data_IF_251783263900
#
_entry.id   IF_251783263900
#
_cell.length_a   1.000
_cell.length_b   1.000
_cell.length_c   1.000
_cell.angle_alpha   90.00
_cell.angle_beta   90.00
_cell.angle_gamma   90.00
#
_symmetry.space_group_name_H-M   'P 1'
#
loop_
_entity.id
_entity.type
_entity.pdbx_description
1 polymer ?
#
# COMPACT_ATOMS: atom_id res chain seq x y z
N UNK A 1 6.85 -17.26 -9.44
CA UNK A 1 6.80 -16.30 -8.23
C UNK A 1 5.66 -16.50 -8.43
N UNK A 2 4.78 -17.18 -7.16
CA UNK A 2 3.69 -16.70 -6.91
C UNK A 2 3.30 -15.91 -6.06
N UNK A 3 2.16 -14.83 -6.65
CA UNK A 3 1.88 -13.78 -6.58
C UNK A 3 0.64 -13.71 -5.56
N UNK A 4 0.52 -12.81 -4.63
CA UNK A 4 -0.65 -12.15 -3.92
C UNK A 4 -0.90 -10.92 -4.67
N UNK A 5 -2.07 -10.73 -4.84
CA UNK A 5 -3.00 -9.46 -4.61
C UNK A 5 -3.60 -9.10 -3.31
N UNK A 6 -3.42 -8.42 -2.04
CA UNK A 6 -3.86 -8.37 -1.17
C UNK A 6 -4.48 -6.64 -0.87
N UNK A 7 -6.21 -7.18 -0.56
CA UNK A 7 -6.91 -5.71 -1.11
C UNK A 7 -7.33 -5.18 0.30
N UNK A 8 -7.24 -4.08 0.93
CA UNK A 8 -7.30 -3.99 2.32
C UNK A 8 -8.81 -3.24 2.10
N UNK A 9 -10.04 -3.30 2.99
CA UNK A 9 -11.08 -2.47 3.13
C UNK A 9 -11.58 -2.48 4.02
N UNK A 10 -12.02 -1.44 3.84
CA UNK A 10 -12.72 -0.53 4.91
C UNK A 10 -14.38 0.46 4.67
N UNK A 11 -15.37 -0.17 4.85
CA UNK A 11 -16.50 0.55 4.14
C UNK A 11 -16.08 1.29 2.75
N UNK A 12 -15.66 0.01 1.72
CA UNK A 12 -15.73 0.02 0.28
C UNK A 12 -16.54 -0.78 -0.09
N UNK A 13 -17.71 -0.88 0.43
CA UNK A 13 -19.28 -1.19 -0.28
C UNK A 13 -19.83 -0.94 -1.47
N UNK A 14 -19.43 0.19 -1.75
CA UNK A 14 -19.76 1.08 -3.40
C UNK A 14 -18.57 0.68 -4.30
N UNK A 15 -17.46 -0.05 -3.91
CA UNK A 15 -16.46 0.17 -4.91
C UNK A 15 -16.09 -1.51 -5.30
N UNK A 16 -16.05 -1.97 -3.87
CA UNK A 16 -15.68 -3.45 -4.14
C UNK A 16 -15.45 -4.11 -4.69
N UNK A 17 -16.69 -4.38 -5.29
CA UNK A 17 -17.11 -5.35 -6.68
C UNK A 17 -16.43 -4.67 -7.82
N UNK A 18 -16.23 -3.87 -8.15
CA UNK A 18 -15.68 -2.94 -9.59
C UNK A 18 -14.47 -3.35 -9.39
N UNK A 19 -13.60 -3.23 -8.33
CA UNK A 19 -12.33 -3.24 -8.21
C UNK A 19 -11.98 -4.72 -8.48
N UNK A 20 -12.31 -5.81 -7.63
CA UNK A 20 -12.59 -7.14 -7.80
C UNK A 20 -12.73 -7.97 -9.35
N UNK A 21 -13.72 -7.58 -9.70
CA UNK A 21 -14.44 -7.30 -11.47
C UNK A 21 -13.12 -7.19 -12.18
N UNK A 22 -12.62 -6.04 -12.33
CA UNK A 22 -11.32 -5.22 -13.04
C UNK A 22 -10.16 -6.04 -12.71
N UNK A 23 -9.45 -6.01 -11.60
CA UNK A 23 -8.43 -7.19 -11.20
C UNK A 23 -8.45 -8.80 -11.76
N UNK A 24 -9.98 -8.93 -11.89
CA UNK A 24 -9.99 -10.62 -13.06
C UNK A 24 -9.61 -10.70 -13.75
N UNK A 25 -10.41 -9.28 -14.44
CA UNK A 25 -10.75 -9.21 -16.08
C UNK A 25 -9.08 -9.02 -16.66
N UNK A 26 -8.25 -8.06 -15.97
CA UNK A 26 -6.87 -7.27 -16.46
C UNK A 26 -5.74 -8.81 -15.50
N UNK A 27 -5.92 -9.43 -14.39
CA UNK A 27 -5.30 -9.90 -13.68
C UNK A 27 -5.27 -10.85 -13.30
N UNK A 28 -6.50 -11.60 -14.18
CA UNK A 28 -6.67 -12.98 -13.74
C UNK A 28 -6.15 -14.56 -13.43
N UNK A 29 -4.89 -13.96 -13.12
CA UNK A 29 -3.60 -15.32 -13.03
C UNK A 29 -3.13 -15.21 -12.22
N UNK A 30 -3.66 -13.93 -11.58
CA UNK A 30 -3.34 -13.97 -9.96
C UNK A 30 -3.95 -14.25 -8.83
N UNK A 31 -3.43 -14.64 -7.53
CA UNK A 31 -4.36 -14.96 -6.73
C UNK A 31 -4.50 -13.70 -5.91
N UNK A 32 -5.73 -13.37 -5.61
CA UNK A 32 -6.46 -12.27 -4.24
C UNK A 32 -7.09 -12.22 -3.42
N UNK A 33 -6.48 -11.35 -2.59
CA UNK A 33 -7.37 -11.88 -1.40
C UNK A 33 -7.94 -10.36 -0.71
N UNK A 34 -9.21 -10.14 -0.55
CA UNK A 34 -10.10 -8.99 0.38
C UNK A 34 -9.57 -9.20 1.75
N UNK A 35 -9.05 -7.94 2.57
CA UNK A 35 -8.66 -8.16 3.88
C UNK A 35 -9.89 -7.31 4.45
N UNK A 36 -11.44 -7.41 4.52
CA UNK A 36 -12.07 -6.32 5.06
C UNK A 36 -11.83 -5.98 6.72
N UNK A 37 -11.70 -4.76 7.07
CA UNK A 37 -10.95 -4.25 8.04
C UNK A 37 -12.22 -3.94 9.06
N UNK A 38 -12.83 -4.99 9.76
CA UNK A 38 -14.49 -4.28 10.58
C UNK A 38 -15.28 -3.63 9.66
N UNK A 39 -15.14 -3.72 8.32
CA UNK A 39 -16.42 -2.45 7.48
C UNK A 39 -17.75 -2.73 8.31
N UNK A 40 -18.55 -1.47 8.37
CA UNK A 40 -20.00 -1.31 9.10
C UNK A 40 -21.11 -1.21 8.08
N UNK A 41 -20.59 -1.53 6.89
CA UNK A 41 -21.09 -1.02 5.45
C UNK A 41 -21.26 -2.66 4.64
N UNK A 42 -22.06 -3.00 3.56
CA UNK A 42 -22.29 -4.00 2.69
C UNK A 42 -20.87 -4.34 2.30
N UNK A 43 -19.78 -4.16 2.69
CA UNK A 43 -18.25 -4.61 2.17
C UNK A 43 -17.91 -6.33 2.16
N UNK A 44 -17.92 -6.47 3.50
CA UNK A 44 -18.40 -7.83 3.63
C UNK A 44 -19.23 -9.07 2.94
N UNK A 45 -20.82 -8.57 3.24
CA UNK A 45 -21.74 -9.22 2.85
C UNK A 45 -22.06 -9.25 0.96
N UNK A 46 -20.95 -8.19 0.28
CA UNK A 46 -20.93 -8.08 -0.87
C UNK A 46 -19.56 -9.36 -0.84
N UNK A 47 -18.55 -9.10 -0.31
CA UNK A 47 -17.37 -10.52 -1.12
C UNK A 47 -18.10 -11.77 -0.85
N UNK A 48 -18.70 -12.00 0.15
CA UNK A 48 -19.65 -13.65 0.70
C UNK A 48 -20.41 -14.17 -0.46
N UNK A 49 -21.12 -13.26 -1.09
CA UNK A 49 -22.47 -12.90 -2.01
C UNK A 49 -21.47 -13.48 -3.00
N UNK A 50 -20.47 -12.38 -3.75
CA UNK A 50 -19.96 -12.74 -5.17
C UNK A 50 -18.43 -13.90 -4.66
N UNK A 51 -18.64 -14.57 -3.63
CA UNK A 51 -17.54 -15.73 -3.95
C UNK A 51 -16.02 -15.34 -3.74
N UNK A 52 -15.88 -13.58 -3.39
CA UNK A 52 -14.64 -13.84 -3.15
C UNK A 52 -13.67 -13.99 -2.06
N UNK A 53 -12.37 -14.43 -2.41
CA UNK A 53 -11.80 -14.93 -0.92
C UNK A 53 -11.25 -13.76 -0.25
N UNK A 54 -11.73 -13.98 1.23
CA UNK A 54 -11.93 -12.66 2.06
C UNK A 54 -11.60 -13.40 3.72
N UNK A 55 -10.55 -12.17 4.15
CA UNK A 55 -9.91 -12.20 5.61
C UNK A 55 -11.13 -11.55 6.20
N UNK A 56 -12.34 -11.75 6.97
CA UNK A 56 -13.12 -11.26 7.42
C UNK A 56 -12.40 -10.26 9.35
N UNK A 57 -11.92 -9.02 9.44
CA UNK A 57 -11.65 -9.13 10.66
C UNK A 57 -12.69 -8.86 11.72
N UNK A 58 -12.68 -9.27 12.87
CA UNK A 58 -14.10 -9.12 13.65
C UNK A 58 -14.28 -7.34 14.26
N UNK A 59 -13.17 -6.03 14.14
CA UNK A 59 -12.79 -5.02 14.61
C UNK A 59 -12.23 -4.59 13.51
N UNK A 60 -12.08 -3.10 13.28
CA UNK A 60 -11.45 -2.16 12.95
C UNK A 60 -10.15 -2.51 13.55
N UNK A 61 -8.94 -2.63 12.87
CA UNK A 61 -7.89 -2.68 13.51
C UNK A 61 -6.98 -1.76 12.68
N UNK A 62 -7.29 -0.28 11.56
CA UNK A 62 -6.86 0.08 10.51
C UNK A 62 -6.05 -0.36 9.70
N UNK A 63 -5.21 0.34 8.80
CA UNK A 63 -4.90 0.01 7.69
C UNK A 63 -3.62 -1.12 8.10
N UNK A 64 -2.72 -0.77 9.20
CA UNK A 64 -1.59 -1.32 9.57
C UNK A 64 -2.43 -2.71 9.86
N UNK A 65 -3.08 -2.76 10.82
CA UNK A 65 -3.56 -3.95 11.40
C UNK A 65 -4.23 -5.14 10.10
N UNK A 66 -5.03 -4.28 9.28
CA UNK A 66 -5.57 -5.10 7.59
C UNK A 66 -4.37 -5.50 6.86
N UNK A 67 -3.29 -4.74 6.58
CA UNK A 67 -2.26 -5.40 5.94
C UNK A 67 -1.23 -6.12 6.55
N UNK A 68 -1.28 -6.33 7.88
CA UNK A 68 -0.18 -7.06 8.61
C UNK A 68 -1.12 -8.65 8.32
N UNK A 69 -2.66 -8.59 8.89
CA UNK A 69 -3.28 -9.93 8.54
C UNK A 69 -3.46 -10.59 6.92
N UNK A 70 -3.52 -9.20 5.98
CA UNK A 70 -3.02 -9.62 4.74
C UNK A 70 -1.08 -10.46 4.24
N UNK A 71 -0.38 -9.68 5.29
CA UNK A 71 1.05 -10.61 5.15
C UNK A 71 1.10 -12.15 5.93
N UNK A 72 -0.09 -11.64 6.73
CA UNK A 72 0.16 -13.51 7.51
C UNK A 72 -0.27 -14.43 6.87
N UNK A 73 -1.04 -14.10 6.46
CA UNK A 73 -2.03 -14.81 5.17
C UNK A 73 -1.14 -15.28 4.07
N UNK A 74 -0.56 -14.35 3.47
CA UNK A 74 0.21 -14.67 2.27
C UNK A 74 1.70 -15.22 2.54
N UNK A 75 2.25 -15.42 3.96
CA UNK A 75 2.98 -16.11 4.49
C UNK A 75 2.32 -17.72 4.54
N UNK A 76 1.49 -18.33 5.36
CA UNK A 76 1.12 -19.10 5.50
C UNK A 76 0.62 -19.73 4.15
N UNK A 77 0.49 -18.79 3.16
CA UNK A 77 -0.21 -19.54 2.10
C UNK A 77 1.24 -19.73 1.03
N UNK A 78 2.22 -19.52 1.74
CA UNK A 78 3.28 -19.62 0.71
C UNK A 78 3.87 -18.99 -0.50
N UNK A 79 3.36 -17.61 -0.21
CA UNK A 79 3.45 -16.64 -1.57
C UNK A 79 4.83 -15.91 -1.85
N UNK A 80 5.82 -15.82 -2.71
CA UNK A 80 6.65 -15.47 -2.91
C UNK A 80 6.77 -13.63 -2.88
N UNK A 81 5.43 -12.84 -3.13
CA UNK A 81 5.81 -11.84 -3.11
C UNK A 81 4.14 -11.36 -3.29
N UNK A 82 4.06 -9.89 -2.36
CA UNK A 82 2.40 -9.65 -2.09
C UNK A 82 2.43 -7.94 -2.53
N UNK A 83 0.87 -7.60 -3.18
CA UNK A 83 1.13 -6.64 -3.71
C UNK A 83 -0.21 -6.03 -2.61
N UNK A 84 0.18 -4.65 -2.57
CA UNK A 84 -1.05 -3.74 -1.80
C UNK A 84 -1.68 -3.18 -2.68
N UNK A 85 -3.14 -3.42 -3.38
CA UNK A 85 -3.89 -2.76 -4.05
C UNK A 85 -5.11 -2.53 -3.18
N UNK A 86 -5.22 -1.35 -3.12
CA UNK A 86 -6.33 -0.65 -2.33
C UNK A 86 -8.19 -1.06 -2.77
N UNK A 87 -8.74 -0.55 -1.77
CA UNK A 87 -10.21 -1.32 -2.47
C UNK A 87 -10.72 -0.19 -3.07
N UNK A 88 -10.51 1.05 -2.85
CA UNK A 88 -11.20 2.31 -2.93
C UNK A 88 -11.29 3.07 -4.89
N UNK A 89 -10.22 1.68 -5.84
CA UNK A 89 -10.68 1.94 -7.03
C UNK A 89 -10.11 3.13 -7.85
N UNK A 90 -9.10 3.42 -7.36
CA UNK A 90 -7.85 4.35 -7.40
C UNK A 90 -6.75 3.61 -8.15
N UNK A 91 -6.34 2.45 -7.11
CA UNK A 91 -5.34 1.71 -8.67
C UNK A 91 -5.77 0.94 -9.60
N UNK A 92 -4.63 0.90 -10.37
CA UNK A 92 -4.69 0.67 -11.92
C UNK A 92 -4.24 -1.36 -11.79
N UNK A 93 -4.28 -2.25 -11.50
CA UNK A 93 -4.23 -3.60 -12.05
C UNK A 93 -3.24 -3.79 -13.53
N UNK A 94 -3.60 -2.85 -14.14
CA UNK A 94 -2.45 -2.83 -15.33
C UNK A 94 -0.81 -3.19 -15.03
N UNK A 95 -0.29 -2.26 -13.94
CA UNK A 95 0.98 -1.94 -13.48
C UNK A 95 1.23 -2.95 -12.77
N UNK A 96 0.65 -4.07 -12.11
CA UNK A 96 1.26 -4.78 -11.52
C UNK A 96 1.87 -6.07 -11.96
N UNK A 97 1.99 -6.43 -13.60
CA UNK A 97 3.42 -7.37 -14.01
C UNK A 97 4.55 -6.52 -13.96
N UNK A 98 4.39 -4.84 -14.30
CA UNK A 98 5.76 -4.31 -14.24
C UNK A 98 6.26 -4.10 -12.65
N UNK A 99 5.69 -3.75 -11.90
CA UNK A 99 5.78 -4.49 -10.37
C UNK A 99 6.60 -5.47 -10.22
N UNK A 100 6.14 -6.88 -10.82
CA UNK A 100 6.36 -7.54 -10.45
C UNK A 100 7.61 -8.43 -11.42
N UNK A 101 8.03 -7.37 -12.32
CA UNK A 101 9.45 -7.52 -12.94
C UNK A 101 10.56 -7.10 -12.39
N UNK A 102 10.19 -5.81 -11.72
CA UNK A 102 11.02 -5.48 -10.76
C UNK A 102 11.63 -5.70 -9.62
N UNK A 103 10.49 -6.58 -8.99
CA UNK A 103 10.62 -7.97 -7.98
C UNK A 103 11.40 -8.47 -8.52
N UNK A 104 11.17 -8.89 -9.97
CA UNK A 104 12.03 -10.37 -10.45
C UNK A 104 13.65 -10.12 -10.68
N UNK A 105 14.36 -8.58 -10.76
CA UNK A 105 15.53 -8.08 -10.92
C UNK A 105 16.13 -7.83 -9.75
N UNK A 106 15.62 -8.13 -8.73
CA UNK A 106 16.20 -7.98 -6.86
C UNK A 106 15.57 -6.58 -6.83
N UNK A 107 14.50 -6.23 -6.46
CA UNK A 107 14.06 -5.35 -5.85
C UNK A 107 13.44 -5.95 -4.71
N UNK A 108 13.57 -5.29 -3.36
CA UNK A 108 12.74 -6.25 -2.53
C UNK A 108 11.44 -5.05 -2.05
N UNK A 109 11.09 -3.62 -2.16
CA UNK A 109 10.13 -2.90 -2.35
C UNK A 109 10.10 -2.50 -3.45
N UNK A 110 8.71 -2.74 -4.25
CA UNK A 110 8.65 -1.46 -5.41
C UNK A 110 7.18 -0.72 -5.40
N UNK A 111 7.54 0.04 -5.27
CA UNK A 111 6.29 1.62 -5.23
C UNK A 111 5.78 1.83 -6.70
N UNK A 112 4.62 2.07 -6.70
CA UNK A 112 3.72 2.53 -8.21
C UNK A 112 3.89 4.31 -7.41
N UNK A 113 4.82 4.61 -8.47
CA UNK A 113 4.88 5.90 -8.33
C UNK A 113 4.10 7.20 -9.24
N UNK A 114 3.08 7.97 -8.85
CA UNK A 114 2.64 9.04 -9.98
C UNK A 114 3.81 9.61 -10.10
N UNK A 115 4.74 10.57 -9.77
CA UNK A 115 5.29 11.46 -9.46
C UNK A 115 7.02 11.13 -10.71
N UNK A 116 6.59 10.26 -10.77
CA UNK A 116 8.24 9.87 -11.94
C UNK A 116 7.99 10.14 -13.48
N UNK A 117 6.82 10.67 -14.00
CA UNK A 117 6.62 10.72 -15.08
C UNK A 117 5.66 12.15 -15.16
N UNK A 118 5.19 11.98 -14.08
CA UNK A 118 4.09 13.96 -13.98
C UNK A 118 4.71 14.75 -13.07
N UNK A 119 4.39 15.49 -13.25
CA UNK A 119 5.28 16.88 -12.20
C UNK A 119 3.83 17.14 -11.34
N UNK A 120 4.15 17.20 -9.74
CA UNK A 120 3.79 17.14 -8.86
C UNK A 120 2.90 18.42 -8.70
N UNK A 121 1.51 18.51 -8.59
CA UNK A 121 1.15 19.81 -8.40
C UNK A 121 1.14 20.83 -7.04
N UNK A 122 0.65 22.00 -7.14
CA UNK A 122 0.72 22.80 -5.75
C UNK A 122 -0.34 22.37 -4.95
N UNK A 123 -1.06 21.47 -4.75
CA UNK A 123 -1.67 21.51 -3.59
C UNK A 123 -0.82 21.02 -2.28
N UNK A 124 -1.91 21.96 -0.85
CA UNK A 124 -1.37 21.50 0.45
C UNK A 124 -0.38 20.07 0.69
N UNK A 125 -1.78 19.16 0.09
CA UNK A 125 -1.14 17.66 0.10
C UNK A 125 -0.31 17.21 -0.68
N UNK A 126 0.11 18.01 -1.74
CA UNK A 126 1.55 17.77 -2.68
C UNK A 126 2.36 18.32 -2.20
N UNK A 127 2.35 19.55 -1.32
CA UNK A 127 3.52 19.79 -0.94
C UNK A 127 3.90 19.52 0.33
N UNK A 128 2.64 18.71 1.34
CA UNK A 128 3.40 17.67 2.66
C UNK A 128 4.09 16.30 1.76
N UNK A 129 3.78 15.77 0.55
CA UNK A 129 4.15 15.10 -0.10
C UNK A 129 5.85 15.00 -0.36
N UNK A 130 6.01 16.22 -0.56
CA UNK A 130 7.44 16.86 -1.28
C UNK A 130 8.54 16.90 -0.26
N UNK A 131 8.03 17.38 1.30
CA UNK A 131 8.30 17.30 2.41
C UNK A 131 8.49 16.31 2.78
N UNK A 132 7.98 14.93 3.10
CA UNK A 132 8.00 13.75 3.35
C UNK A 132 9.22 13.20 2.56
N UNK A 133 9.29 13.05 1.18
CA UNK A 133 10.59 12.59 -0.21
C UNK A 133 11.87 13.63 0.38
N UNK A 134 11.77 14.60 0.75
CA UNK A 134 13.10 15.40 0.91
C UNK A 134 13.64 14.80 2.20
N UNK A 135 12.74 14.75 3.28
CA UNK A 135 12.99 13.66 4.62
C UNK A 135 14.24 12.95 4.09
N UNK A 136 13.19 12.01 3.66
CA UNK A 136 13.51 10.93 3.67
C UNK A 136 14.91 10.52 2.53
N UNK A 137 15.23 11.36 1.84
CA UNK A 137 16.66 12.13 0.96
C UNK A 137 17.59 12.54 2.02
N UNK A 138 16.95 13.28 3.07
CA UNK A 138 18.29 13.59 3.88
C UNK A 138 18.71 12.49 4.69
N UNK A 139 17.81 12.05 5.24
CA UNK A 139 18.22 10.91 6.14
C UNK A 139 18.36 9.59 5.85
N UNK A 140 18.69 9.53 3.91
CA UNK A 140 18.65 8.01 3.84
C UNK A 140 19.65 7.84 2.64
N UNK A 141 19.96 9.64 2.10
CA UNK A 141 20.74 9.30 0.57
C UNK A 141 19.58 9.44 -0.75
N UNK A 142 18.37 8.26 -0.55
CA UNK A 142 18.07 8.05 -1.56
C UNK A 142 16.96 8.95 -2.22
N UNK A 143 16.47 8.75 -3.17
CA UNK A 143 15.31 10.00 -3.77
C UNK A 143 14.12 8.79 -3.71
N UNK A 144 13.11 9.23 -3.21
CA UNK A 144 11.68 8.69 -3.47
C UNK A 144 11.22 9.43 -3.82
N UNK A 145 10.52 9.31 -5.28
CA UNK A 145 9.42 10.47 -5.32
C UNK A 145 7.73 10.63 -4.75
N UNK A 146 7.80 9.22 -4.65
CA UNK A 146 5.93 9.11 -4.23
C UNK A 146 6.15 8.24 -3.04
N UNK A 147 6.20 8.23 -1.76
CA UNK A 147 6.44 7.90 -0.60
C UNK A 147 5.13 7.44 0.00
N UNK A 148 4.05 8.65 -1.13
CA UNK A 148 2.74 8.20 0.02
C UNK A 148 1.95 7.03 -0.82
N UNK A 149 1.96 6.69 -1.70
CA UNK A 149 1.52 5.51 -2.49
C UNK A 149 1.52 4.59 -1.74
N UNK A 150 0.13 4.42 -2.10
CA UNK A 150 -0.63 2.97 -1.36
C UNK A 150 -0.32 1.68 -2.43
N UNK A 151 0.23 1.80 -3.62
CA UNK A 151 0.39 1.03 -4.19
C UNK A 151 1.56 0.43 -4.33
N UNK A 152 2.15 -0.99 -3.01
CA UNK A 152 3.62 -1.28 -3.13
C UNK A 152 3.39 -2.85 -2.97
N UNK A 153 4.89 -3.42 -4.17
CA UNK A 153 5.06 -4.94 -4.11
C UNK A 153 6.12 -5.09 -3.30
N UNK A 154 5.57 -6.29 -2.04
CA UNK A 154 6.84 -6.43 -1.38
C UNK A 154 7.25 -8.05 -1.64
N UNK A 155 8.97 -8.16 -1.65
CA UNK A 155 9.42 -9.69 -1.83
C UNK A 155 9.21 -10.38 -0.47
N UNK A 156 9.03 -11.72 -0.50
CA UNK A 156 9.29 -12.45 0.90
C UNK A 156 9.67 -12.45 1.82
N UNK A 157 10.72 -11.68 1.43
CA UNK A 157 11.58 -11.36 3.22
C UNK A 157 10.92 -10.17 3.51
N UNK A 158 10.45 -9.34 2.83
CA UNK A 158 9.81 -8.02 3.45
C UNK A 158 8.48 -8.41 4.08
N UNK A 159 7.69 -9.56 3.19
CA UNK A 159 6.04 -9.92 3.68
C UNK A 159 6.38 -10.68 4.85
N UNK A 160 7.25 -11.66 4.97
CA UNK A 160 7.59 -12.24 6.51
C UNK A 160 8.45 -11.35 7.70
N UNK A 161 8.64 -10.61 7.29
CA UNK A 161 8.97 -9.10 8.39
C UNK A 161 8.13 -8.91 8.82
N UNK A 162 6.92 -8.10 8.05
CA UNK A 162 5.72 -7.63 8.01
C UNK A 162 4.57 -8.44 8.69
N UNK A 163 4.68 -9.71 8.78
CA UNK A 163 4.53 -10.92 8.83
C UNK A 163 3.94 -10.86 10.76
N UNK A 164 5.53 -10.56 10.94
CA UNK A 164 5.99 -11.28 12.31
C UNK A 164 5.84 -9.81 13.42
N UNK A 165 6.16 -8.32 12.59
CA UNK A 165 6.32 -7.41 13.49
C UNK A 165 4.71 -6.23 13.65
N UNK A 166 4.22 -6.40 14.63
CA UNK A 166 3.31 -5.55 14.24
C UNK A 166 3.25 -4.09 14.11
N UNK A 167 4.60 -3.45 14.58
CA UNK A 167 4.87 -1.80 14.78
C UNK A 167 4.94 -1.53 13.59
N UNK A 168 4.58 -2.19 12.31
CA UNK A 168 5.16 -1.54 11.42
C UNK A 168 4.16 -1.67 10.06
N UNK A 169 3.36 -0.02 9.56
CA UNK A 169 2.34 -0.05 9.04
C UNK A 169 2.97 0.53 7.45
N UNK A 170 2.18 0.08 6.28
CA UNK A 170 3.05 0.33 4.98
C UNK A 170 3.17 2.35 5.11
N UNK A 171 3.29 2.71 5.95
CA UNK A 171 3.52 4.34 5.54
C UNK A 171 5.11 4.89 5.30
N UNK A 172 5.18 6.28 4.68
CA UNK A 172 6.67 6.69 4.43
C UNK A 172 7.70 6.45 5.61
N UNK A 173 7.65 6.39 6.86
CA UNK A 173 8.84 6.39 7.84
C UNK A 173 8.95 4.94 7.96
N UNK A 174 8.35 4.31 7.32
CA UNK A 174 8.27 2.05 7.19
C UNK A 174 9.69 2.75 5.91
N UNK A 175 9.12 3.11 4.88
CA UNK A 175 9.81 3.10 3.67
C UNK A 175 11.17 3.61 4.05
N UNK A 176 11.13 5.15 4.55
CA UNK A 176 12.66 5.27 5.44
C UNK A 176 13.53 4.49 6.28
N UNK A 177 12.82 3.98 7.12
CA UNK A 177 13.52 2.57 7.56
C UNK A 177 14.07 1.65 7.28
N UNK A 178 12.97 0.98 6.24
CA UNK A 178 13.70 0.04 5.46
C UNK A 178 14.95 0.44 4.52
N UNK A 179 14.83 1.58 3.99
CA UNK A 179 16.48 1.83 2.98
C UNK A 179 17.30 2.19 4.05
N UNK A 180 17.15 2.21 4.92
CA UNK A 180 18.00 2.73 6.50
C UNK A 180 18.83 1.05 6.52
N UNK A 181 17.92 -0.26 6.83
CA UNK A 181 18.11 -1.40 6.92
C UNK A 181 18.76 -2.06 5.46
N UNK A 182 18.68 -1.21 4.24
CA UNK A 182 19.20 -2.25 3.00
C UNK A 182 18.52 -2.34 2.05
N UNK A 183 17.28 -2.04 2.44
CA UNK A 183 16.69 -2.70 1.62
C UNK A 183 16.45 -1.92 0.09
N UNK A 184 16.44 -2.82 -1.23
CA UNK A 184 16.20 -2.10 -2.58
C UNK A 184 14.57 -2.14 -3.02
N UNK A 185 14.56 -0.25 -2.52
CA UNK A 185 13.76 0.24 -3.09
C UNK A 185 13.46 0.79 -4.59
N UNK A 186 12.67 0.47 -5.11
CA UNK A 186 12.45 0.80 -6.78
C UNK A 186 10.99 1.51 -6.78
N UNK A 187 11.01 2.70 -8.00
CA UNK A 187 9.84 2.99 -8.15
C UNK A 187 9.40 2.99 -9.69
N UNK A 188 8.04 3.08 -10.37
CA UNK A 188 7.25 2.46 -11.44
C UNK A 188 6.60 3.74 -12.03
N UNK A 189 6.50 4.00 -12.37
CA UNK A 189 5.51 5.21 -13.06
C UNK A 189 4.11 4.62 -13.24
N UNK A 190 2.98 5.13 -12.51
CA UNK A 190 1.85 4.54 -12.35
C UNK A 190 0.82 6.15 -12.73
N UNK A 191 -0.39 5.63 -13.51
CA UNK A 191 -1.79 6.27 -13.42
C UNK A 191 -2.30 6.32 -12.12
N UNK A 192 -3.18 6.85 -11.57
CA UNK A 192 -3.89 6.78 -10.72
C UNK A 192 -5.35 7.06 -10.79
N UNK A 193 -6.43 6.44 -10.88
CA UNK A 193 -7.72 6.59 -11.04
C UNK A 193 -8.12 7.85 -10.06
N UNK A 194 -9.29 8.73 -10.20
CA UNK A 194 -10.21 9.55 -9.22
C UNK A 194 -11.13 8.02 -8.44
N UNK A 195 -10.81 8.92 -7.08
CA UNK A 195 -12.18 8.32 -6.21
C UNK A 195 -13.50 8.47 -6.92
N UNK A 196 -14.27 7.66 -6.72
CA UNK A 196 -15.50 7.37 -7.90
C UNK A 196 -16.46 7.43 -6.56
N UNK A 197 -16.21 6.79 -5.15
CA UNK A 197 -17.00 6.94 -4.50
C UNK A 197 -16.37 6.87 -3.04
N UNK A 198 -17.17 7.34 -1.87
CA UNK A 198 -16.99 7.46 -0.24
C UNK A 198 -16.19 8.56 -0.35
N UNK A 199 -16.03 8.96 1.18
CA UNK A 199 -15.74 10.21 1.49
C UNK A 199 -13.98 9.50 1.47
N UNK A 200 -13.67 10.62 1.44
CA UNK A 200 -11.66 10.53 1.64
C UNK A 200 -11.46 11.37 3.03
N UNK A 201 -10.82 9.95 3.82
CA UNK A 201 -10.84 9.50 5.10
C UNK A 201 -10.22 11.00 5.91
N UNK A 202 -9.43 11.48 4.54
CA UNK A 202 -7.99 12.46 5.49
C UNK A 202 -8.69 14.15 4.92
N UNK A 203 -9.23 14.47 5.95
CA UNK A 203 -9.66 16.01 5.70
C UNK A 203 -8.64 17.16 5.40
N UNK A 204 -8.65 18.03 4.99
CA UNK A 204 -6.93 18.99 4.53
C UNK A 204 -6.34 18.92 5.99
N UNK A 205 -7.04 19.36 7.49
CA UNK A 205 -6.34 19.11 8.20
C UNK A 205 -5.94 17.68 9.06
N UNK A 206 -6.55 16.99 8.66
CA UNK A 206 -5.61 15.31 8.99
C UNK A 206 -4.61 15.46 7.99
N UNK A 207 -4.83 15.80 6.51
CA UNK A 207 -3.80 15.40 5.54
C UNK A 207 -2.22 15.96 6.38
N UNK A 208 -2.81 17.06 6.62
CA UNK A 208 -1.55 17.95 7.22
C UNK A 208 -0.59 17.68 8.17
N UNK A 209 -2.08 17.31 9.22
CA UNK A 209 -1.10 16.82 10.57
C UNK A 209 -0.84 15.31 10.18
N UNK A 210 -1.02 14.30 9.08
CA UNK A 210 -0.45 13.34 9.12
C UNK A 210 1.09 13.62 8.55
N UNK A 211 1.18 14.51 7.35
CA UNK A 211 2.23 14.55 6.93
C UNK A 211 3.58 15.18 8.14
N UNK A 212 3.04 16.45 9.14
CA UNK A 212 4.10 16.79 10.13
C UNK A 212 4.77 15.31 10.72
N UNK A 213 3.94 14.51 11.39
CA UNK A 213 4.10 13.67 12.22
C UNK A 213 4.82 12.55 11.14
N UNK A 214 4.61 12.10 9.68
CA UNK A 214 5.41 11.23 8.95
C UNK A 214 6.70 12.03 8.96
N UNK A 215 7.03 13.39 8.72
CA UNK A 215 8.57 14.22 8.70
C UNK A 215 8.97 14.03 9.72
N UNK A 216 8.47 14.29 11.01
CA UNK A 216 9.24 14.01 12.47
C UNK A 216 9.44 12.64 12.88
N UNK A 217 8.89 11.58 12.07
CA UNK A 217 9.08 10.26 12.42
C UNK A 217 10.28 9.85 11.64
N UNK A 218 10.22 10.32 10.28
CA UNK A 218 11.37 10.38 9.71
C UNK A 218 12.68 11.65 10.03
N UNK A 219 12.78 12.04 10.15
CA UNK A 219 13.99 12.90 10.49
C UNK A 219 14.45 12.78 12.14
N UNK A 220 13.31 12.36 13.01
CA UNK A 220 13.85 12.02 14.52
C UNK A 220 13.26 10.86 15.03
N UNK A 221 12.45 10.13 15.16
CA UNK A 221 12.23 8.64 15.63
C UNK A 221 12.84 7.66 14.87
N UNK A 222 12.78 7.33 13.47
CA UNK A 222 13.58 6.93 12.74
C UNK A 222 15.13 6.57 13.10
N UNK A 223 16.02 6.99 13.92
CA UNK A 223 17.28 7.57 14.03
C UNK A 223 17.26 6.49 15.53
N UNK A 224 16.17 6.49 16.43
CA UNK A 224 16.79 5.59 17.49
C UNK A 224 15.55 3.95 17.32
N UNK A 225 15.06 3.80 16.29
CA UNK A 225 14.56 2.83 15.80
C UNK A 225 15.29 1.72 15.89
N UNK A 226 15.69 0.47 16.75
CA UNK A 226 16.67 -0.66 16.80
C UNK A 226 15.92 -1.83 15.67
#
# INVERSE_FOLDING_TARGET
>A
MRLLVMIPAFNEGGSIRRVVEHLREVCGTYDYVVVNDGSLDDTAAICKREGYPLIDLPVNLGLAGAFQAGMQYAQRKGYDCVVQFDGDGQHRPEYIPDMLKEIQKGADLVIGSRFLREKRGYSPRMLGSRLISVAIRLTTGKRIQDPTSGMRMFRRELMERFAREMNYGPEPDTVSYLIKQGVQVREIPVKMDERREGASYLSLMRSLDYMVRMTISILLIQNFRK
#
